data_IF_845912511357
#
_entry.id   IF_845912511357
#
_cell.length_a   1.000
_cell.length_b   1.000
_cell.length_c   1.000
_cell.angle_alpha   90.00
_cell.angle_beta   90.00
_cell.angle_gamma   90.00
#
_symmetry.space_group_name_H-M   'P 1'
#
loop_
_entity.id
_entity.type
_entity.pdbx_description
1 polymer ?
#
# COMPACT_ATOMS: atom_id res chain seq x y z
N UNK A 1 36.13 -19.46 -13.40
CA UNK A 1 35.08 -18.77 -14.84
C UNK A 1 33.92 -18.95 -13.72
N UNK A 2 33.98 -17.88 -13.20
CA UNK A 2 32.93 -17.31 -12.27
C UNK A 2 31.21 -16.93 -12.92
N UNK A 3 30.23 -17.48 -13.16
CA UNK A 3 28.78 -17.51 -13.80
C UNK A 3 28.25 -16.62 -12.76
N UNK A 4 28.54 -15.08 -13.31
CA UNK A 4 27.51 -14.29 -12.83
C UNK A 4 26.00 -14.20 -12.12
N UNK A 5 25.72 -14.80 -10.83
CA UNK A 5 24.21 -14.81 -10.60
C UNK A 5 23.01 -14.16 -10.63
N UNK A 6 23.21 -12.62 -11.27
CA UNK A 6 22.57 -11.61 -11.53
C UNK A 6 21.22 -11.50 -12.38
N UNK A 7 19.97 -11.44 -11.78
CA UNK A 7 19.23 -11.86 -13.09
C UNK A 7 19.52 -10.48 -14.12
N UNK A 8 19.45 -10.69 -15.27
CA UNK A 8 19.54 -9.50 -16.78
C UNK A 8 18.73 -8.76 -16.94
N UNK A 9 17.79 -9.57 -16.33
CA UNK A 9 16.13 -8.76 -16.64
C UNK A 9 15.55 -8.59 -14.91
N UNK A 10 15.63 -7.05 -14.37
CA UNK A 10 15.35 -6.39 -13.67
C UNK A 10 13.81 -6.46 -14.10
N UNK A 11 12.78 -7.00 -13.39
CA UNK A 11 11.18 -6.87 -13.35
C UNK A 11 11.24 -5.34 -13.54
N UNK A 12 10.20 -4.58 -14.40
CA UNK A 12 10.60 -3.31 -14.74
C UNK A 12 9.95 -2.99 -13.25
N UNK A 13 10.04 -2.25 -12.17
CA UNK A 13 9.47 -1.94 -10.84
C UNK A 13 7.76 -1.38 -11.11
N UNK A 14 6.78 -2.83 -11.31
CA UNK A 14 6.10 -2.42 -11.13
C UNK A 14 5.51 -2.07 -9.79
N UNK A 15 4.90 -0.67 -9.33
CA UNK A 15 4.20 -0.70 -8.28
C UNK A 15 3.22 -1.29 -7.71
N UNK A 16 3.58 -2.55 -6.50
CA UNK A 16 2.71 -3.06 -6.32
C UNK A 16 1.27 -2.41 -5.75
N UNK A 17 0.64 -3.37 -6.26
CA UNK A 17 -0.79 -2.22 -5.90
C UNK A 17 -1.12 -2.62 -4.21
N UNK A 18 -1.53 -1.84 -3.66
CA UNK A 18 -1.40 -2.22 -1.85
C UNK A 18 -2.85 -2.79 -1.99
N UNK A 19 -2.51 -4.24 -1.51
CA UNK A 19 -3.70 -4.65 -1.21
C UNK A 19 -5.14 -4.34 -0.44
N UNK A 20 -5.89 -4.87 -0.25
CA UNK A 20 -7.30 -4.88 0.82
C UNK A 20 -6.79 -4.98 2.13
N UNK A 21 -7.53 -4.17 2.81
CA UNK A 21 -7.23 -4.54 4.40
C UNK A 21 -7.94 -5.54 4.99
N UNK A 22 -7.66 -6.14 5.46
CA UNK A 22 -8.46 -7.44 5.90
C UNK A 22 -9.18 -6.93 7.51
N UNK A 23 -10.48 -6.33 7.59
CA UNK A 23 -11.27 -5.81 8.87
C UNK A 23 -10.94 -7.25 10.24
N UNK A 24 -10.41 -6.69 11.04
CA UNK A 24 -10.59 -7.58 12.46
C UNK A 24 -12.03 -7.19 13.19
N UNK A 25 -12.74 -8.39 13.83
CA UNK A 25 -13.80 -7.99 14.80
C UNK A 25 -12.99 -7.20 15.96
N UNK A 26 -12.04 -6.60 16.35
CA UNK A 26 -11.77 -5.76 17.34
C UNK A 26 -11.29 -4.40 16.67
N UNK A 27 -11.49 -3.93 15.28
CA UNK A 27 -11.64 -2.72 15.10
C UNK A 27 -13.13 -2.14 15.04
N UNK A 28 -13.80 -3.20 15.69
CA UNK A 28 -15.18 -2.63 16.18
C UNK A 28 -15.32 -2.28 17.57
N UNK A 29 -14.62 -2.93 17.99
CA UNK A 29 -14.43 -2.61 19.94
C UNK A 29 -14.07 -1.78 20.44
N UNK A 30 -15.27 -0.70 20.92
CA UNK A 30 -14.41 0.68 21.85
C UNK A 30 -13.94 0.55 22.82
N UNK A 31 -13.85 -0.46 23.33
CA UNK A 31 -13.37 -0.54 24.38
C UNK A 31 -11.51 -1.20 24.20
N UNK A 32 -11.33 -1.46 22.80
CA UNK A 32 -9.91 -1.74 22.61
C UNK A 32 -9.33 -0.25 21.82
N UNK A 33 -8.07 0.19 22.36
CA UNK A 33 -7.59 1.41 22.04
C UNK A 33 -7.20 0.91 21.35
N UNK A 34 -7.22 1.78 19.47
CA UNK A 34 -6.43 1.47 18.03
C UNK A 34 -5.87 2.48 17.78
N UNK A 35 -4.82 2.07 17.53
CA UNK A 35 -3.84 3.62 17.08
C UNK A 35 -3.10 3.94 15.69
N UNK A 36 -3.19 5.28 15.78
CA UNK A 36 -3.16 5.49 14.23
C UNK A 36 -1.70 5.37 13.75
N UNK A 37 -2.30 4.80 12.61
CA UNK A 37 -0.78 4.10 12.12
C UNK A 37 -0.72 4.67 10.41
N UNK A 38 0.49 4.45 9.45
CA UNK A 38 0.97 5.07 8.47
C UNK A 38 -0.26 4.57 7.28
N UNK A 39 -1.29 3.52 7.64
CA UNK A 39 -1.97 2.88 6.19
C UNK A 39 -3.28 3.62 6.49
N UNK A 40 -3.54 4.05 8.01
CA UNK A 40 -5.04 4.91 7.77
C UNK A 40 -5.08 6.30 7.21
N UNK A 41 -3.62 6.79 7.82
CA UNK A 41 -3.62 8.24 7.29
C UNK A 41 -3.56 7.96 5.48
N UNK A 42 -2.58 6.80 4.84
CA UNK A 42 -2.61 6.64 3.44
C UNK A 42 -4.34 6.67 2.68
N UNK A 43 -5.26 5.41 3.39
CA UNK A 43 -6.32 5.37 3.22
C UNK A 43 -7.69 6.67 2.90
N UNK A 44 -6.98 7.55 4.56
CA UNK A 44 -7.92 8.90 3.85
C UNK A 44 -7.05 10.13 3.02
N UNK A 45 -6.03 9.90 2.58
CA UNK A 45 -5.78 10.03 1.55
C UNK A 45 -5.55 10.27 -0.04
N UNK A 46 -5.71 8.42 0.22
CA UNK A 46 -5.18 7.84 -1.48
C UNK A 46 -6.72 8.45 -2.70
N UNK A 47 -7.50 9.02 -2.49
CA UNK A 47 -8.63 9.03 -3.19
C UNK A 47 -8.65 11.05 -3.66
N UNK A 48 -7.81 11.94 -2.69
CA UNK A 48 -7.75 12.63 -3.00
C UNK A 48 -6.81 12.89 -4.59
N UNK A 49 -8.07 13.27 -5.36
CA UNK A 49 -7.70 13.62 -7.26
C UNK A 49 -6.96 14.88 -7.22
N UNK A 50 -5.80 14.82 -7.95
CA UNK A 50 -5.17 15.74 -8.55
C UNK A 50 -6.28 16.91 -9.37
N UNK A 51 -6.04 17.81 -8.82
CA UNK A 51 -6.98 18.79 -9.28
C UNK A 51 -7.11 19.22 -11.04
N UNK A 52 -5.39 18.88 -11.49
CA UNK A 52 -4.79 19.43 -12.89
C UNK A 52 -5.36 17.89 -13.88
N UNK A 53 -5.46 17.02 -13.37
CA UNK A 53 -5.36 15.75 -14.01
C UNK A 53 -6.12 14.83 -13.71
N UNK A 54 -6.83 14.07 -14.95
CA UNK A 54 -7.86 13.05 -14.90
C UNK A 54 -6.92 11.79 -14.13
N UNK A 55 -6.97 11.34 -13.13
CA UNK A 55 -5.93 10.33 -12.48
C UNK A 55 -7.28 9.12 -12.63
N UNK A 56 -7.90 8.29 -13.77
CA UNK A 56 -9.21 7.50 -13.78
C UNK A 56 -8.25 6.53 -13.25
#
# INVERSE_FOLDING_TARGET
MEVSSEPQNLNPTIYERSEERIVQESDYDNDVRDEIDRREIFELIRSINDPEHPLT
#
